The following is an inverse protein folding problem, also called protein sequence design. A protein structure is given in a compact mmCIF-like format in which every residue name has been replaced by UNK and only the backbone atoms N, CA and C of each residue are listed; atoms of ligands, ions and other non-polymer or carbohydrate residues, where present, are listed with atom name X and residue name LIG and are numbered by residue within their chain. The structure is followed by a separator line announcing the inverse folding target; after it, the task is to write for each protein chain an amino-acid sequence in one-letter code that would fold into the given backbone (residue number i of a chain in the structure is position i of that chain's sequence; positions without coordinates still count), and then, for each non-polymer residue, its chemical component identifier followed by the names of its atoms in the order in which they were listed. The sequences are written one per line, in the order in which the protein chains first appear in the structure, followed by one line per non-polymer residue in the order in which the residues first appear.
data_IF_141047086097
#
_entry.id   IF_141047086097
#
_cell.length_a   1.000
_cell.length_b   1.000
_cell.length_c   1.000
_cell.angle_alpha   90.00
_cell.angle_beta   90.00
_cell.angle_gamma   90.00
#
_symmetry.space_group_name_H-M   'P 1'
#
loop_
_entity.id
_entity.type
_entity.pdbx_description
1 polymer ?
#
# COMPACT_ATOMS: atom_id res chain seq x y z
N UNK A 1 -22.81 -16.22 -0.29
CA UNK A 1 -22.59 -16.27 -1.84
C UNK A 1 -21.45 -15.18 -2.30
N UNK A 2 -22.23 -14.51 -2.26
CA UNK A 2 -21.29 -13.29 -2.85
C UNK A 2 -19.59 -13.17 -2.57
N UNK A 3 -18.89 -13.40 -1.72
CA UNK A 3 -17.85 -13.32 -1.32
C UNK A 3 -16.82 -14.06 -2.87
N UNK A 4 -17.68 -15.27 -2.94
CA UNK A 4 -16.71 -16.27 -3.97
C UNK A 4 -16.73 -15.90 -5.52
N UNK A 5 -18.21 -14.67 -5.71
CA UNK A 5 -18.26 -14.39 -6.97
C UNK A 5 -17.12 -13.29 -7.27
N UNK A 6 -17.44 -12.26 -6.60
CA UNK A 6 -16.31 -10.80 -6.34
C UNK A 6 -14.82 -11.82 -6.33
N UNK A 7 -14.68 -12.64 -5.59
CA UNK A 7 -13.13 -12.94 -5.80
C UNK A 7 -12.99 -13.40 -7.15
N UNK A 8 -13.81 -14.53 -7.83
CA UNK A 8 -13.81 -14.78 -9.46
C UNK A 8 -13.42 -13.50 -10.08
N UNK A 9 -13.96 -12.80 -10.01
CA UNK A 9 -14.16 -11.63 -10.66
C UNK A 9 -12.74 -10.83 -10.72
N UNK A 10 -12.77 -10.40 -9.92
CA UNK A 10 -11.22 -9.50 -9.54
C UNK A 10 -10.43 -10.21 -9.77
N UNK A 11 -9.83 -11.77 -9.50
CA UNK A 11 -9.09 -12.62 -10.26
C UNK A 11 -9.03 -12.35 -11.13
N UNK A 12 -10.08 -12.54 -12.44
CA UNK A 12 -9.66 -12.17 -13.84
C UNK A 12 -8.99 -10.84 -14.39
N UNK A 13 -9.95 -10.06 -13.26
CA UNK A 13 -9.54 -8.56 -13.74
C UNK A 13 -8.29 -7.89 -13.59
N UNK A 14 -7.99 -8.42 -12.58
CA UNK A 14 -6.33 -8.38 -12.15
C UNK A 14 -5.45 -8.70 -12.94
N UNK A 15 -5.89 -10.02 -13.49
CA UNK A 15 -4.50 -10.42 -14.54
C UNK A 15 -4.85 -9.97 -15.77
N UNK A 16 -5.74 -9.31 -15.90
CA UNK A 16 -6.19 -8.98 -17.75
C UNK A 16 -5.68 -7.39 -17.47
N UNK A 17 -5.92 -6.44 -16.87
CA UNK A 17 -5.62 -6.01 -16.38
C UNK A 17 -4.81 -4.37 -15.23
N UNK A 18 -4.47 -5.72 -14.96
CA UNK A 18 -3.19 -4.73 -13.91
C UNK A 18 -1.93 -5.52 -14.00
N UNK A 19 -1.84 -6.72 -13.53
CA UNK A 19 -0.78 -7.99 -13.55
C UNK A 19 0.16 -8.06 -14.84
N UNK A 20 -0.94 -8.88 -16.05
CA UNK A 20 -0.41 -8.67 -17.47
C UNK A 20 0.52 -7.00 -17.99
N UNK A 21 -0.12 -6.06 -18.27
CA UNK A 21 0.15 -4.69 -18.40
C UNK A 21 1.05 -4.05 -17.89
N UNK A 22 0.94 -4.45 -16.61
CA UNK A 22 2.44 -3.63 -15.49
C UNK A 22 3.21 -4.49 -15.08
N UNK A 23 3.34 -5.89 -15.09
CA UNK A 23 4.66 -6.52 -14.44
C UNK A 23 6.01 -6.37 -14.09
N UNK A 24 5.98 -5.80 -15.16
CA UNK A 24 7.57 -5.34 -15.13
C UNK A 24 7.51 -4.39 -14.27
N UNK A 25 6.80 -3.13 -13.57
CA UNK A 25 6.87 -2.18 -12.37
C UNK A 25 6.42 -2.99 -11.15
N UNK A 26 5.81 -4.60 -11.13
CA UNK A 26 5.12 -4.40 -10.02
C UNK A 26 6.06 -5.28 -8.94
N UNK A 27 6.53 -4.81 -7.92
CA UNK A 27 7.80 -5.57 -6.99
C UNK A 27 7.49 -6.76 -6.26
N UNK A 28 5.81 -6.27 -5.77
CA UNK A 28 4.83 -7.31 -4.89
C UNK A 28 3.88 -6.68 -5.06
N UNK A 29 2.75 -7.90 -4.97
CA UNK A 29 1.44 -7.43 -5.43
C UNK A 29 0.30 -8.69 -4.20
N UNK A 30 -0.14 -7.98 -3.48
CA UNK A 30 -1.12 -8.88 -2.92
C UNK A 30 -2.77 -7.99 -2.56
N UNK A 31 -3.72 -8.84 -2.40
CA UNK A 31 -5.26 -8.39 -2.80
C UNK A 31 -5.69 -9.01 -1.44
N UNK A 32 -6.98 -8.44 -0.96
CA UNK A 32 -7.68 -9.25 0.10
C UNK A 32 -8.82 -8.31 -0.64
N UNK A 33 -9.53 -8.93 -0.86
CA UNK A 33 -11.12 -9.13 -1.62
C UNK A 33 -11.28 -7.63 -2.91
N UNK A 34 -11.34 -6.31 -2.34
CA UNK A 34 -11.52 -5.52 -3.19
C UNK A 34 -9.88 -4.30 -2.49
N UNK A 35 -9.69 -4.65 -1.67
CA UNK A 35 -8.40 -3.80 -1.40
C UNK A 35 -7.24 -4.50 -1.72
N UNK A 36 -6.22 -3.10 -2.41
CA UNK A 36 -4.98 -3.94 -3.46
C UNK A 36 -3.52 -2.98 -2.64
N UNK A 37 -2.35 -3.82 -1.80
CA UNK A 37 -1.79 -3.39 -1.72
C UNK A 37 -0.39 -3.92 -2.96
N UNK A 38 0.36 -2.99 -3.12
CA UNK A 38 1.68 -2.85 -4.69
C UNK A 38 2.53 -2.61 -3.66
N UNK A 39 4.05 -2.94 -4.18
CA UNK A 39 5.08 -2.08 -3.91
C UNK A 39 5.75 -2.08 -5.85
N UNK A 40 5.27 -0.46 -6.01
CA UNK A 40 5.77 -0.26 -7.42
C UNK A 40 7.21 0.34 -7.88
N UNK A 41 8.40 -0.52 -9.02
CA UNK A 41 9.40 0.01 -9.41
C UNK A 41 9.39 0.73 -10.16
N UNK A 42 8.21 1.49 -10.29
CA UNK A 42 7.87 2.15 -11.87
C UNK A 42 8.06 3.77 -11.66
N UNK A 43 7.79 4.37 -12.14
CA UNK A 43 7.67 6.29 -11.64
C UNK A 43 6.39 6.38 -11.35
N UNK A 44 5.86 7.81 -10.62
CA UNK A 44 4.38 7.81 -10.06
C UNK A 44 3.67 8.27 -11.58
N UNK A 45 4.37 8.53 -12.74
CA UNK A 45 3.85 8.95 -13.72
C UNK A 45 3.12 7.72 -14.21
N UNK A 46 4.00 6.40 -14.30
CA UNK A 46 3.20 4.83 -14.88
C UNK A 46 2.57 4.13 -13.91
N UNK A 47 2.45 4.71 -12.17
CA UNK A 47 1.20 4.50 -11.69
C UNK A 47 -0.11 5.26 -12.04
N UNK A 48 -0.16 6.31 -12.17
CA UNK A 48 -0.88 7.44 -12.30
C UNK A 48 -1.79 6.89 -14.15
N UNK A 49 -0.47 6.69 -15.07
CA UNK A 49 -1.68 5.46 -16.10
C UNK A 49 -1.92 4.44 -16.19
N UNK A 50 -1.45 4.02 -15.20
CA UNK A 50 -2.37 1.99 -14.64
C UNK A 50 -3.34 2.94 -13.74
N UNK A 51 -3.51 3.11 -12.96
CA UNK A 51 -4.64 4.42 -12.53
C UNK A 51 -6.05 4.20 -13.16
N UNK A 52 -5.53 5.01 -14.27
CA UNK A 52 -6.36 5.40 -15.33
C UNK A 52 -7.23 4.64 -16.21
N UNK A 53 -6.36 3.84 -16.83
CA UNK A 53 -6.42 2.48 -17.33
C UNK A 53 -7.52 1.61 -16.86
N UNK A 54 -7.36 1.33 -15.70
CA UNK A 54 -8.21 0.77 -14.84
C UNK A 54 -9.45 1.19 -14.65
N UNK A 55 -9.76 2.73 -14.71
CA UNK A 55 -10.38 3.58 -14.09
C UNK A 55 -11.32 4.03 -15.03
N UNK A 56 -10.94 3.01 -16.35
CA UNK A 56 -11.83 3.71 -17.76
C UNK A 56 -13.50 3.28 -17.69
N UNK A 57 -14.57 4.19 -18.53
CA UNK A 57 -15.94 4.37 -17.99
C UNK A 57 -16.39 2.78 -17.97
N UNK A 58 -15.78 1.38 -19.13
CA UNK A 58 -16.57 0.91 -19.09
C UNK A 58 -16.08 -0.31 -18.39
N UNK A 59 -15.27 -0.14 -17.15
CA UNK A 59 -15.50 -0.91 -16.15
C UNK A 59 -16.36 -0.87 -14.63
N UNK A 60 -16.64 -1.97 -14.81
CA UNK A 60 -17.55 -1.67 -13.28
C UNK A 60 -17.03 -1.27 -11.81
N UNK A 61 -15.87 -1.84 -12.03
CA UNK A 61 -14.59 -1.33 -11.09
C UNK A 61 -13.90 -0.16 -10.98
N UNK A 62 -13.66 0.66 -10.28
CA UNK A 62 -13.34 1.85 -10.13
C UNK A 62 -11.91 1.61 -8.79
N UNK A 63 -11.13 1.86 -8.83
CA UNK A 63 -9.86 1.97 -7.54
C UNK A 63 -9.72 3.15 -7.59
N UNK A 64 -9.22 3.42 -6.13
CA UNK A 64 -8.53 4.80 -5.87
C UNK A 64 -7.15 4.24 -5.19
N UNK A 65 -6.45 5.11 -5.50
CA UNK A 65 -4.55 4.73 -4.73
C UNK A 65 -4.23 6.17 -4.13
N UNK A 66 -3.73 5.83 -2.82
CA UNK A 66 -2.64 6.43 -2.44
C UNK A 66 -1.55 6.11 -2.13
N UNK A 67 -0.31 6.72 -2.74
CA UNK A 67 1.05 6.47 -2.80
C UNK A 67 1.61 6.98 -1.82
N UNK A 68 2.78 6.11 -0.72
CA UNK A 68 4.21 6.88 -0.07
C UNK A 68 5.04 5.68 -0.41
N UNK A 69 6.29 6.64 -0.56
CA UNK A 69 7.34 6.02 -0.76
C UNK A 69 7.73 4.80 0.60
N UNK A 70 7.60 5.28 1.95
CA UNK A 70 8.23 4.91 3.18
C UNK A 70 6.81 4.31 3.86
N UNK A 71 5.46 4.57 3.98
CA UNK A 71 4.35 4.21 4.73
C UNK A 71 3.22 3.62 3.76
N UNK A 72 2.54 2.71 4.21
CA UNK A 72 1.03 2.34 3.34
C UNK A 72 0.22 1.65 4.65
N UNK A 73 -1.10 2.16 4.56
CA UNK A 73 -2.30 1.41 5.33
C UNK A 73 -2.66 0.63 4.11
N UNK A 74 -2.88 -1.03 4.83
CA UNK A 74 -3.64 -1.55 4.21
C UNK A 74 -4.71 -2.53 5.44
N UNK A 75 -5.57 -2.53 5.50
CA UNK A 75 -6.55 -2.79 6.27
C UNK A 75 -6.11 -2.10 7.89
N UNK A 76 -5.80 -3.30 9.13
CA UNK A 76 -5.39 -2.93 10.45
C UNK A 76 -4.19 -2.56 10.18
N UNK A 77 -3.45 -2.94 9.41
CA UNK A 77 -2.12 -2.77 9.15
C UNK A 77 -1.52 -1.38 8.46
N UNK A 78 -0.32 -0.69 9.37
CA UNK A 78 0.36 -0.09 9.19
C UNK A 78 1.60 -0.76 8.35
N UNK A 79 2.38 -0.60 7.45
CA UNK A 79 3.80 -0.89 6.62
C UNK A 79 4.96 0.37 6.54
N UNK A 80 5.79 -0.30 6.60
CA UNK A 80 7.01 0.82 6.73
C UNK A 80 8.42 0.32 6.07
N UNK A 81 8.49 1.05 5.05
CA UNK A 81 9.85 0.73 4.56
C UNK A 81 10.97 1.26 5.20
N UNK A 82 11.71 1.00 5.79
CA UNK A 82 13.02 1.03 6.32
C UNK A 82 14.21 -0.01 5.84
N UNK A 83 15.22 0.79 5.35
CA UNK A 83 16.66 0.16 5.18
C UNK A 83 16.55 -1.12 5.81
N UNK A 84 16.67 -2.00 4.10
CA UNK A 84 16.20 -3.70 3.42
C UNK A 84 15.04 -4.28 4.58
N UNK A 85 14.79 -3.73 5.37
CA UNK A 85 13.66 -4.14 6.46
C UNK A 85 12.23 -3.84 5.90
N UNK A 86 11.15 -4.92 5.87
CA UNK A 86 9.42 -4.28 5.96
C UNK A 86 9.18 -4.72 7.71
N UNK A 87 9.36 -3.14 8.02
CA UNK A 87 8.31 -3.48 9.56
C UNK A 87 6.72 -3.42 9.31
N UNK A 88 6.47 -3.73 10.18
CA UNK A 88 4.96 -3.75 10.52
C UNK A 88 4.39 -3.95 11.72
N UNK A 89 3.34 -2.70 12.09
CA UNK A 89 2.80 -2.29 13.14
C UNK A 89 1.12 -2.52 13.11
N UNK A 90 0.77 -3.52 14.04
CA UNK A 90 -0.98 -3.39 14.23
C UNK A 90 -0.75 -2.21 14.52
N UNK A 91 -2.21 -1.69 13.59
CA UNK A 91 -2.79 -0.10 14.04
C UNK A 91 -3.90 -0.75 15.58
N UNK A 92 -3.27 -1.10 16.64
CA UNK A 92 -4.14 -0.85 17.89
C UNK A 92 -4.66 0.26 17.95
N UNK A 93 -6.03 0.43 18.10
CA UNK A 93 -6.65 1.86 18.24
C UNK A 93 -6.44 2.46 19.73
N UNK A 94 -5.44 2.77 19.82
CA UNK A 94 -5.02 3.59 21.07
C UNK A 94 -4.91 5.38 20.96
N UNK A 95 -6.20 5.29 20.74
CA UNK A 95 -5.93 7.01 20.56
C UNK A 95 -5.59 7.72 21.72
N UNK A 96 -4.41 7.44 22.32
CA UNK A 96 -3.53 8.56 23.03
C UNK A 96 -2.46 9.33 22.59
N UNK A 97 -2.76 10.42 22.04
CA UNK A 97 -1.61 10.83 21.44
C UNK A 97 -0.49 11.08 22.65
N UNK A 98 0.72 10.86 22.24
CA UNK A 98 2.21 11.32 23.22
C UNK A 98 3.01 11.81 22.56
N UNK A 99 2.92 13.26 22.58
CA UNK A 99 4.31 14.31 22.11
C UNK A 99 5.31 13.31 22.35
N UNK A 100 6.17 12.60 20.74
CA UNK A 100 7.69 12.35 20.96
C UNK A 100 8.67 13.32 21.95
N UNK A 101 9.00 13.32 23.08
CA UNK A 101 10.00 13.97 23.34
C UNK A 101 11.54 14.00 22.81
N UNK A 102 12.13 14.88 22.34
CA UNK A 102 13.21 14.71 21.85
C UNK A 102 14.60 14.68 23.09
N UNK A 103 15.13 13.17 22.78
CA UNK A 103 16.19 13.46 23.50
C UNK A 103 17.28 13.11 23.01
N UNK A 104 18.08 14.45 22.75
CA UNK A 104 19.64 14.63 22.59
C UNK A 104 20.47 14.47 23.59
N UNK A 105 21.49 13.38 23.44
CA UNK A 105 22.36 13.30 24.45
C UNK A 105 23.15 14.80 24.83
N UNK A 106 23.66 15.33 25.76
CA UNK A 106 25.26 15.86 26.30
C UNK A 106 25.46 15.50 27.97
N UNK A 107 26.61 14.59 27.52
CA UNK A 107 27.20 14.54 28.51
C UNK A 107 28.43 15.24 29.55
N UNK A 108 28.85 15.47 30.30
CA UNK A 108 29.54 16.24 31.12
C UNK A 108 29.22 17.07 32.43
N UNK A 109 30.06 17.11 33.80
CA UNK A 109 30.88 16.50 33.69
C UNK A 109 31.11 17.06 35.91
N UNK A 110 31.72 16.16 36.42
CA UNK A 110 31.76 16.69 37.91
C UNK A 110 32.14 17.83 38.51
N UNK A 111 31.53 18.59 39.34
CA UNK A 111 32.40 19.20 40.66
C UNK A 111 31.72 18.88 42.03
#
# INVERSE_FOLDING_TARGET
MAPMYANGYMNIFEQENILTPFQANIAFYRRFIDDIIMIWNGTPDSTTQMLETINQPDTPVRLTMTMDPYTVDFLDIRLYKENNHSLYSLQQANRKKYPLSHNQPSSKTSH
#
